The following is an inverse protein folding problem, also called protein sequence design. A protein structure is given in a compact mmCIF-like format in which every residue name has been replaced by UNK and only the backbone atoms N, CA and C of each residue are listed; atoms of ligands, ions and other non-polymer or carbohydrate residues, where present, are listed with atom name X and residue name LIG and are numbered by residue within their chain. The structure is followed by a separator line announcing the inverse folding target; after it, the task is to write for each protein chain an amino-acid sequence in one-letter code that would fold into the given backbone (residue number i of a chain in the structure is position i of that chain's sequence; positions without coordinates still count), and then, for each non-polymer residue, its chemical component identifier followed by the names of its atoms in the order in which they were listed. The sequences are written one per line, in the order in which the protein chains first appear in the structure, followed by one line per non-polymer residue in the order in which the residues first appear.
data_IF_774907762117
#
_entry.id   IF_774907762117
#
_cell.length_a   1.000
_cell.length_b   1.000
_cell.length_c   1.000
_cell.angle_alpha   90.00
_cell.angle_beta   90.00
_cell.angle_gamma   90.00
#
_symmetry.space_group_name_H-M   'P 1'
#
loop_
_entity.id
_entity.type
_entity.pdbx_description
1 polymer ?
#
# COMPACT_ATOMS: atom_id res chain seq x y z
N UNK A 1 20.47 -49.32 -6.45
CA UNK A 1 20.07 -47.89 -7.09
C UNK A 1 18.98 -47.57 -6.71
N UNK A 2 19.15 -47.06 -5.39
CA UNK A 2 17.88 -46.51 -4.71
C UNK A 2 18.12 -45.24 -3.51
N UNK A 3 19.20 -44.98 -3.07
CA UNK A 3 19.47 -43.89 -2.88
C UNK A 3 19.84 -42.56 -3.48
N UNK A 4 20.32 -42.30 -4.80
CA UNK A 4 20.58 -41.52 -5.19
C UNK A 4 19.40 -40.64 -6.07
N UNK A 5 18.08 -41.32 -6.19
CA UNK A 5 17.39 -40.82 -6.28
C UNK A 5 16.24 -39.74 -5.26
N UNK A 6 16.16 -40.22 -4.15
CA UNK A 6 15.49 -39.52 -3.34
C UNK A 6 16.84 -38.08 -2.59
N UNK A 7 17.89 -38.13 -3.24
CA UNK A 7 18.62 -36.65 -2.77
C UNK A 7 18.26 -36.08 -3.67
N UNK A 8 18.25 -36.09 -4.86
CA UNK A 8 17.88 -35.30 -6.12
C UNK A 8 16.46 -34.72 -6.01
N UNK A 9 15.18 -35.61 -5.62
CA UNK A 9 14.44 -34.90 -5.20
C UNK A 9 13.41 -34.22 -4.13
N UNK A 10 14.47 -34.28 -3.01
CA UNK A 10 14.67 -33.18 -2.04
C UNK A 10 15.34 -32.04 -2.16
N UNK A 11 16.46 -31.81 -3.36
CA UNK A 11 17.14 -30.72 -4.00
C UNK A 11 16.14 -29.94 -4.81
N UNK A 12 15.33 -30.45 -5.73
CA UNK A 12 14.58 -29.91 -6.33
C UNK A 12 13.38 -28.96 -5.66
N UNK A 13 12.49 -29.94 -4.85
CA UNK A 13 11.59 -29.40 -3.96
C UNK A 13 11.87 -28.36 -3.05
N UNK A 14 13.20 -28.41 -2.54
CA UNK A 14 14.56 -27.13 -1.26
C UNK A 14 13.78 -25.98 -2.63
N UNK A 15 14.77 -26.42 -3.95
CA UNK A 15 14.90 -25.21 -5.04
C UNK A 15 13.67 -24.16 -5.34
N UNK A 16 12.52 -25.44 -5.40
CA UNK A 16 11.50 -24.68 -5.75
C UNK A 16 10.95 -23.35 -4.47
N UNK A 17 11.25 -24.03 -3.05
CA UNK A 17 10.14 -23.37 -2.19
C UNK A 17 11.00 -22.27 -1.84
N UNK A 18 12.30 -22.34 -2.59
CA UNK A 18 13.63 -21.20 -2.04
C UNK A 18 13.75 -19.85 -3.02
N UNK A 19 13.23 -20.45 -4.40
CA UNK A 19 13.22 -19.23 -5.49
C UNK A 19 11.39 -18.31 -5.22
N UNK A 20 10.69 -19.11 -4.73
CA UNK A 20 9.41 -18.50 -4.39
C UNK A 20 9.40 -17.14 -3.63
N UNK A 21 10.58 -17.50 -2.25
CA UNK A 21 10.16 -16.53 -0.99
C UNK A 21 11.58 -15.43 -1.40
N UNK A 22 12.41 -15.70 -2.66
CA UNK A 22 13.63 -14.76 -3.25
C UNK A 22 12.87 -13.75 -4.26
N UNK A 23 11.69 -14.20 -5.04
CA UNK A 23 10.58 -13.64 -5.87
C UNK A 23 10.21 -11.98 -5.19
N UNK A 24 9.42 -12.21 -4.27
CA UNK A 24 8.51 -11.21 -3.95
C UNK A 24 10.20 -10.03 -3.07
N UNK A 25 11.04 -10.61 -2.66
CA UNK A 25 11.80 -9.25 -2.53
C UNK A 25 12.18 -8.85 -3.58
N UNK A 26 12.77 -9.49 -4.65
CA UNK A 26 13.20 -8.81 -6.11
C UNK A 26 11.95 -8.34 -6.94
N UNK A 27 10.65 -8.68 -6.95
CA UNK A 27 9.79 -7.97 -6.97
C UNK A 27 9.15 -6.29 -6.38
N UNK A 28 9.92 -6.71 -5.34
CA UNK A 28 9.59 -5.02 -4.79
C UNK A 28 11.14 -4.53 -4.80
N UNK A 29 12.46 -4.93 -5.10
CA UNK A 29 13.50 -4.24 -5.25
C UNK A 29 13.20 -4.29 -6.90
N UNK A 30 12.80 -4.53 -7.77
CA UNK A 30 12.65 -4.27 -9.08
C UNK A 30 11.53 -2.79 -9.56
N UNK A 31 10.36 -3.02 -8.68
CA UNK A 31 9.17 -2.16 -8.81
C UNK A 31 9.87 -1.30 -8.25
N UNK A 32 11.12 -0.73 -7.25
CA UNK A 32 11.51 0.32 -6.98
C UNK A 32 12.84 0.98 -7.77
N UNK A 33 12.93 -0.26 -8.82
CA UNK A 33 14.39 0.24 -9.78
C UNK A 33 13.93 1.00 -10.87
N UNK A 34 12.83 1.60 -11.49
CA UNK A 34 12.17 2.31 -12.40
C UNK A 34 13.04 3.66 -12.62
N UNK A 35 13.85 3.96 -13.46
CA UNK A 35 14.55 5.27 -13.38
C UNK A 35 13.68 6.25 -13.08
N UNK A 36 13.90 7.03 -12.09
CA UNK A 36 13.13 7.81 -11.44
C UNK A 36 12.99 8.81 -12.30
N UNK A 37 11.89 9.20 -13.18
CA UNK A 37 11.60 10.21 -14.19
C UNK A 37 11.24 11.49 -13.27
N UNK A 38 12.12 13.02 -13.69
CA UNK A 38 11.35 14.45 -12.64
C UNK A 38 10.15 14.41 -12.24
N UNK A 39 9.59 14.12 -12.85
CA UNK A 39 8.12 13.62 -12.64
C UNK A 39 7.23 13.00 -11.29
N UNK A 40 8.25 11.84 -10.61
CA UNK A 40 8.13 11.46 -10.08
C UNK A 40 9.01 11.75 -8.58
N UNK A 41 9.56 12.44 -8.77
CA UNK A 41 10.92 13.34 -7.88
C UNK A 41 10.33 14.53 -7.36
N UNK A 42 9.26 15.24 -8.29
CA UNK A 42 8.43 16.34 -7.47
C UNK A 42 7.23 15.86 -7.11
N UNK A 43 6.71 14.49 -7.52
CA UNK A 43 5.31 14.30 -7.24
C UNK A 43 5.34 13.79 -5.79
N UNK A 44 6.67 13.22 -5.46
CA UNK A 44 7.23 12.55 -3.78
C UNK A 44 7.29 14.20 -3.28
N UNK A 45 8.13 15.14 -3.73
CA UNK A 45 8.76 16.56 -3.11
C UNK A 45 6.88 17.13 -2.63
N UNK A 46 6.10 17.02 -3.54
CA UNK A 46 4.62 17.76 -3.24
C UNK A 46 3.77 16.85 -2.75
N UNK A 47 4.05 15.81 -2.89
CA UNK A 47 2.95 14.94 -1.53
C UNK A 47 3.78 14.87 -0.30
N UNK A 48 4.61 14.84 0.03
CA UNK A 48 4.99 15.16 1.58
C UNK A 48 4.75 16.78 2.27
N UNK A 49 5.24 17.56 0.84
CA UNK A 49 5.07 19.16 1.36
C UNK A 49 3.92 19.53 1.54
N UNK A 50 2.94 19.31 0.81
CA UNK A 50 1.68 19.74 0.63
C UNK A 50 0.79 18.98 1.64
N UNK A 51 0.72 17.55 2.45
CA UNK A 51 0.12 17.12 3.31
C UNK A 51 0.22 17.78 4.70
N UNK A 52 1.24 18.31 5.05
CA UNK A 52 2.35 19.09 6.39
C UNK A 52 0.88 20.16 6.79
N UNK A 53 0.76 20.25 8.06
CA UNK A 53 -0.04 21.56 8.74
C UNK A 53 0.95 22.71 8.40
N UNK A 54 2.27 22.46 8.47
CA UNK A 54 2.94 23.96 8.08
C UNK A 54 3.11 24.09 6.76
N UNK A 55 2.36 23.68 5.92
CA UNK A 55 2.18 24.07 4.55
C UNK A 55 1.00 25.47 4.60
N UNK A 56 -0.27 24.67 5.38
CA UNK A 56 -1.48 25.37 6.07
C UNK A 56 -0.94 26.81 6.14
N UNK A 57 0.07 26.66 7.69
CA UNK A 57 0.05 27.87 8.58
C UNK A 57 0.87 29.03 7.23
N UNK A 58 2.49 28.46 6.51
CA UNK A 58 2.72 29.38 5.41
C UNK A 58 1.89 29.73 4.77
N UNK A 59 1.07 29.32 4.08
CA UNK A 59 -0.48 29.68 3.14
C UNK A 59 -0.96 30.94 4.08
N UNK A 60 -1.49 30.73 5.47
CA UNK A 60 -2.23 31.51 6.13
C UNK A 60 -1.13 32.56 6.66
N UNK A 61 -0.56 32.58 7.04
CA UNK A 61 0.85 33.77 7.11
C UNK A 61 1.31 34.95 6.03
N UNK A 62 1.07 33.62 5.11
CA UNK A 62 1.12 34.87 3.27
C UNK A 62 -0.04 35.96 3.58
N UNK A 63 -1.24 34.97 3.51
CA UNK A 63 -2.58 36.04 3.66
C UNK A 63 -3.00 37.28 4.51
N UNK A 64 -2.24 36.62 5.67
CA UNK A 64 -2.31 37.44 6.73
C UNK A 64 -1.07 38.56 6.77
N UNK A 65 0.20 38.51 6.04
CA UNK A 65 1.04 39.57 5.96
C UNK A 65 0.39 40.51 4.70
N UNK A 66 0.04 39.40 3.48
CA UNK A 66 -0.81 40.54 2.30
C UNK A 66 -1.94 41.39 3.00
N UNK A 67 -2.82 40.99 3.88
CA UNK A 67 -3.90 42.00 4.08
C UNK A 67 -3.44 43.00 5.15
N UNK A 68 -2.35 42.35 6.11
CA UNK A 68 -1.67 43.67 6.77
C UNK A 68 -0.78 44.55 6.01
N UNK A 69 -0.34 44.59 5.15
CA UNK A 69 0.22 45.12 3.84
C UNK A 69 0.03 46.16 3.34
N UNK A 70 -1.67 45.55 3.09
CA UNK A 70 -2.98 46.24 2.31
C UNK A 70 -4.13 46.89 3.24
N UNK A 71 -3.54 46.64 4.87
CA UNK A 71 -4.25 47.60 5.42
C UNK A 71 -3.44 49.01 5.47
N UNK A 72 -4.28 50.11 5.59
CA UNK A 72 -3.77 51.69 4.68
C UNK A 72 -2.68 51.98 6.64
N UNK A 73 -2.14 51.16 7.32
CA UNK A 73 -1.38 51.89 8.02
C UNK A 73 0.16 52.25 7.91
N UNK A 74 0.22 51.97 6.61
CA UNK A 74 1.74 52.50 6.15
C UNK A 74 1.50 54.22 5.26
N UNK A 75 1.06 54.70 5.68
CA UNK A 75 1.41 56.32 4.94
C UNK A 75 1.99 56.57 3.57
N UNK A 76 2.52 55.94 3.12
CA UNK A 76 3.38 56.07 2.27
C UNK A 76 4.07 54.61 0.71
N UNK A 77 2.93 53.88 1.28
CA UNK A 77 2.49 53.08 -0.07
C UNK A 77 1.51 53.13 -1.01
N UNK A 78 1.48 53.25 -2.30
CA UNK A 78 -0.05 53.03 -2.43
C UNK A 78 -0.42 52.20 -2.44
N UNK A 79 -2.10 52.09 -2.29
CA UNK A 79 -2.85 51.07 -2.43
C UNK A 79 -2.78 49.65 -3.33
N UNK A 80 -2.08 48.91 -3.40
CA UNK A 80 -1.45 47.60 -4.56
C UNK A 80 -2.54 47.35 -4.70
N UNK A 81 -3.86 46.80 -3.95
CA UNK A 81 -4.68 46.18 -4.35
C UNK A 81 -5.80 46.69 -3.07
N UNK A 82 -7.03 47.60 -3.20
CA UNK A 82 -8.41 48.00 -2.53
C UNK A 82 -9.09 47.30 -2.37
N UNK A 83 -9.71 47.16 -1.38
CA UNK A 83 -10.45 46.17 -0.76
C UNK A 83 -11.93 46.28 -2.20
N UNK A 84 -12.19 44.65 -3.16
CA UNK A 84 -12.40 43.31 -2.41
C UNK A 84 -11.26 42.83 -2.83
N UNK A 85 -9.99 43.56 -2.71
CA UNK A 85 -8.87 42.27 -3.26
C UNK A 85 -8.91 41.25 -4.29
N UNK A 86 -8.85 42.27 -5.48
CA UNK A 86 -9.21 41.28 -6.71
C UNK A 86 -8.07 40.68 -7.68
N UNK A 87 -6.65 41.27 -6.87
CA UNK A 87 -5.37 40.28 -7.00
C UNK A 87 -5.04 39.09 -6.83
N UNK A 88 -5.37 39.50 -5.05
CA UNK A 88 -5.21 38.18 -4.26
C UNK A 88 -6.12 37.63 -4.24
N UNK A 89 -7.20 37.71 -4.69
CA UNK A 89 -8.25 36.66 -5.43
C UNK A 89 -8.03 35.63 -6.43
N UNK A 90 -7.71 36.50 -7.64
CA UNK A 90 -7.35 35.99 -8.70
C UNK A 90 -6.09 34.82 -8.60
N UNK A 91 -4.94 35.35 -7.88
CA UNK A 91 -4.29 34.64 -7.42
C UNK A 91 -4.08 33.12 -6.73
N UNK A 92 -5.13 33.43 -5.56
CA UNK A 92 -5.44 32.09 -4.97
C UNK A 92 -6.30 31.10 -5.21
N UNK A 93 -7.59 31.87 -6.12
CA UNK A 93 -8.18 30.96 -7.24
C UNK A 93 -6.95 30.02 -8.22
N UNK A 94 -6.41 30.51 -8.89
CA UNK A 94 -5.26 29.62 -9.50
C UNK A 94 -4.36 28.70 -8.72
N UNK A 95 -3.91 29.27 -8.05
CA UNK A 95 -3.20 28.20 -6.63
C UNK A 95 -4.16 27.16 -6.05
N UNK A 96 -5.27 27.39 -5.57
CA UNK A 96 -6.54 26.26 -5.34
C UNK A 96 -6.63 25.33 -6.41
N UNK A 97 -6.64 25.46 -7.66
CA UNK A 97 -6.92 24.54 -8.87
C UNK A 97 -5.40 23.89 -8.90
N UNK A 98 -4.12 24.53 -8.90
CA UNK A 98 -3.02 24.04 -8.71
C UNK A 98 -3.08 22.36 -7.65
N UNK A 99 -3.32 23.08 -6.10
CA UNK A 99 -3.42 22.30 -5.26
C UNK A 99 -4.72 21.11 -5.44
N UNK A 100 -5.70 21.50 -6.11
CA UNK A 100 -6.42 20.29 -6.25
C UNK A 100 -6.15 19.34 -7.47
N UNK A 101 -5.57 19.69 -8.19
CA UNK A 101 -4.82 18.65 -9.13
C UNK A 101 -3.36 18.12 -8.19
N UNK A 102 -2.64 18.90 -7.39
CA UNK A 102 -1.39 17.94 -6.86
C UNK A 102 -2.31 16.95 -6.05
N UNK A 103 -3.20 17.42 -5.26
CA UNK A 103 -4.04 16.37 -4.16
C UNK A 103 -4.59 15.51 -4.74
N UNK A 104 -5.22 15.75 -6.34
CA UNK A 104 -5.87 14.28 -6.93
C UNK A 104 -4.65 13.35 -7.23
N UNK A 105 -3.64 13.68 -8.06
CA UNK A 105 -2.33 13.27 -8.16
C UNK A 105 -2.38 12.25 -7.27
N UNK A 106 -1.65 12.66 -6.04
CA UNK A 106 -1.55 11.79 -4.76
C UNK A 106 -2.30 11.13 -4.54
N UNK A 107 -3.49 10.90 -4.45
CA UNK A 107 -4.57 10.51 -4.28
C UNK A 107 -4.71 9.62 -4.88
N UNK A 108 -4.46 9.61 -6.31
CA UNK A 108 -4.73 8.35 -7.42
C UNK A 108 -3.67 7.31 -6.91
N UNK A 109 -2.01 8.22 -6.85
CA UNK A 109 -0.95 7.84 -6.90
C UNK A 109 -1.27 6.36 -5.23
N UNK A 110 -1.44 7.20 -4.37
CA UNK A 110 -2.35 6.80 -3.06
C UNK A 110 -2.61 5.25 -3.17
N UNK A 111 -3.91 5.30 -3.79
CA UNK A 111 -4.89 4.45 -3.96
C UNK A 111 -4.43 3.06 -5.20
N UNK A 112 -3.56 3.41 -5.89
CA UNK A 112 -2.76 2.63 -6.84
C UNK A 112 -2.15 2.07 -5.55
N UNK A 113 -0.78 2.85 -4.70
CA UNK A 113 0.08 1.85 -3.65
C UNK A 113 -0.80 1.12 -2.81
N UNK A 114 -2.48 1.30 -2.29
CA UNK A 114 -3.59 0.40 -1.40
C UNK A 114 -3.36 -1.19 -2.20
N UNK A 115 -4.13 -0.30 -3.39
CA UNK A 115 -4.04 -1.93 -4.18
C UNK A 115 -3.12 -3.27 -4.81
N UNK A 116 -2.14 -2.17 -5.03
CA UNK A 116 -1.22 -3.75 -4.61
C UNK A 116 -0.88 -4.08 -3.39
N UNK A 117 -0.58 -3.26 -2.09
CA UNK A 117 -0.73 -3.60 -0.47
C UNK A 117 -1.65 -4.93 -0.41
N UNK A 118 -2.79 -4.63 -1.15
CA UNK A 118 -4.47 -5.36 -0.59
C UNK A 118 -3.80 -6.23 -1.45
N UNK A 119 -3.54 -6.50 -2.58
CA UNK A 119 -3.41 -8.25 -3.68
C UNK A 119 -2.13 -8.93 -2.69
N UNK A 120 -1.29 -7.93 -2.26
CA UNK A 120 0.04 -8.36 -1.76
C UNK A 120 -0.31 -9.45 0.13
N UNK A 121 -1.32 -8.58 0.23
CA UNK A 121 -1.80 -9.04 1.46
C UNK A 121 -2.49 -10.04 1.61
N UNK A 122 -3.54 -9.98 0.53
CA UNK A 122 -4.23 -11.35 0.04
C UNK A 122 -3.26 -12.34 -0.22
N UNK A 123 -2.32 -12.35 -1.34
CA UNK A 123 -1.80 -13.83 -1.37
C UNK A 123 -0.79 -14.15 -0.47
N UNK A 124 -0.27 -13.13 0.81
CA UNK A 124 0.66 -13.79 2.16
C UNK A 124 -0.45 -14.09 3.00
N UNK A 125 -1.52 -14.13 2.96
CA UNK A 125 -2.82 -14.46 4.00
C UNK A 125 -3.06 -15.85 3.38
N UNK A 126 -3.25 -16.26 1.88
CA UNK A 126 -3.79 -17.63 1.50
C UNK A 126 -2.38 -18.08 1.56
N UNK A 127 -1.22 -18.06 1.16
CA UNK A 127 -0.10 -18.52 1.61
C UNK A 127 -0.25 -19.19 2.99
N UNK A 128 -0.40 -18.28 4.18
CA UNK A 128 -0.30 -18.75 5.99
C UNK A 128 -1.16 -19.60 5.78
N UNK A 129 -2.51 -19.70 5.41
CA UNK A 129 -3.81 -20.27 5.45
C UNK A 129 -2.81 -22.07 5.06
N UNK A 130 -2.62 -21.79 3.61
CA UNK A 130 -1.87 -23.18 3.24
C UNK A 130 -1.04 -24.12 4.23
N UNK A 131 0.14 -22.58 4.90
CA UNK A 131 1.22 -23.70 5.84
C UNK A 131 0.32 -23.71 7.28
N UNK A 132 -0.56 -23.19 7.42
CA UNK A 132 -1.46 -23.72 8.98
C UNK A 132 -2.09 -25.01 8.62
N UNK A 133 -2.66 -25.10 7.90
CA UNK A 133 -3.18 -26.57 6.92
C UNK A 133 -2.26 -27.65 7.14
N UNK A 134 -1.09 -27.45 6.69
CA UNK A 134 -0.21 -28.02 6.77
C UNK A 134 0.54 -28.37 8.10
N UNK A 135 0.73 -27.81 9.14
CA UNK A 135 1.08 -27.67 10.18
C UNK A 135 -0.30 -28.68 11.00
N UNK A 136 -1.21 -28.60 11.05
CA UNK A 136 -2.29 -28.98 11.48
C UNK A 136 -2.59 -30.53 10.79
N UNK A 137 -1.86 -30.56 9.74
CA UNK A 137 -2.16 -31.84 8.96
C UNK A 137 -0.99 -32.74 9.70
N UNK A 138 0.26 -32.63 9.87
CA UNK A 138 1.35 -32.96 10.64
C UNK A 138 1.10 -33.23 12.09
N UNK A 139 0.30 -32.13 12.76
CA UNK A 139 -0.24 -32.25 14.10
C UNK A 139 -1.01 -33.60 14.72
N UNK A 140 -1.97 -33.37 13.50
CA UNK A 140 -3.06 -34.96 13.15
C UNK A 140 -2.76 -36.24 13.37
N UNK A 141 -1.47 -36.04 12.21
CA UNK A 141 -0.75 -37.62 12.11
C UNK A 141 0.16 -37.67 13.19
N UNK A 142 1.14 -36.84 13.83
CA UNK A 142 1.42 -36.94 15.37
C UNK A 142 0.64 -37.74 16.54
N UNK A 143 -0.78 -37.27 16.66
CA UNK A 143 -1.77 -37.13 17.44
C UNK A 143 -1.93 -38.87 17.53
N UNK A 144 -2.80 -38.76 16.41
CA UNK A 144 -2.70 -40.34 15.62
C UNK A 144 -1.59 -41.23 16.74
N UNK A 145 -0.70 -41.06 16.21
CA UNK A 145 0.59 -42.09 16.40
C UNK A 145 0.76 -42.05 17.94
N UNK A 146 0.59 -40.90 18.71
CA UNK A 146 0.60 -41.01 20.29
C UNK A 146 -0.83 -41.63 20.83
N UNK A 147 -2.16 -42.42 19.95
CA UNK A 147 -3.06 -42.70 20.24
C UNK A 147 -3.76 -41.73 21.57
N UNK A 148 -3.79 -40.09 21.33
CA UNK A 148 -4.15 -39.33 22.24
C UNK A 148 -5.91 -38.91 21.24
N UNK A 149 -7.03 -39.43 21.74
CA UNK A 149 -8.10 -38.87 21.80
C UNK A 149 -8.38 -37.59 21.94
N UNK A 150 -8.89 -36.61 21.09
CA UNK A 150 -9.47 -35.60 21.81
C UNK A 150 -10.74 -35.08 21.55
N UNK A 151 -11.61 -34.29 22.28
CA UNK A 151 -13.17 -34.38 22.19
C UNK A 151 -13.96 -33.62 21.10
N UNK A 152 -12.72 -32.86 20.30
CA UNK A 152 -13.14 -32.02 19.25
C UNK A 152 -12.62 -32.40 17.72
N UNK A 153 -12.59 -33.41 17.74
CA UNK A 153 -11.64 -34.29 16.15
C UNK A 153 -12.61 -33.60 15.23
N UNK A 154 -13.77 -33.29 15.37
CA UNK A 154 -14.80 -32.43 14.11
C UNK A 154 -14.72 -30.98 13.90
N UNK A 155 -14.04 -30.34 14.80
CA UNK A 155 -13.54 -29.23 14.77
C UNK A 155 -12.28 -29.05 14.04
N UNK A 156 -11.02 -29.99 14.28
CA UNK A 156 -9.83 -30.23 13.44
C UNK A 156 -10.05 -30.67 12.21
N UNK A 157 -11.02 -31.19 12.10
CA UNK A 157 -11.13 -31.70 10.76
C UNK A 157 -11.72 -30.77 9.92
N UNK A 158 -12.67 -29.65 10.51
CA UNK A 158 -12.98 -28.51 9.32
C UNK A 158 -11.99 -27.32 9.16
N UNK A 159 -11.08 -27.65 9.88
CA UNK A 159 -10.03 -26.76 9.97
C UNK A 159 -9.24 -27.07 9.31
N UNK A 160 -8.76 -28.29 8.84
CA UNK A 160 -7.85 -29.07 7.67
C UNK A 160 -8.35 -29.08 6.67
N UNK A 161 -9.52 -28.74 6.86
CA UNK A 161 -9.83 -28.28 4.87
C UNK A 161 -10.08 -27.39 4.59
N UNK A 162 -9.24 -27.88 3.25
CA UNK A 162 -8.44 -26.44 2.72
C UNK A 162 -9.48 -25.44 2.23
N UNK A 163 -9.16 -23.94 2.72
CA UNK A 163 -10.15 -23.03 1.93
C UNK A 163 -10.09 -23.36 0.25
N UNK A 164 -10.80 -23.54 -0.47
CA UNK A 164 -10.95 -23.54 -1.61
C UNK A 164 -10.86 -22.24 -1.93
N UNK A 165 -10.12 -21.48 -2.32
CA UNK A 165 -9.30 -19.99 -2.32
C UNK A 165 -9.81 -19.88 -4.29
N UNK A 166 -9.94 -20.92 -5.14
CA UNK A 166 -10.27 -20.91 -6.70
C UNK A 166 -11.42 -21.03 -6.96
N UNK A 167 -12.08 -21.56 -5.96
CA UNK A 167 -13.79 -21.41 -5.77
C UNK A 167 -14.33 -20.05 -5.45
N UNK A 168 -13.85 -19.49 -4.05
CA UNK A 168 -14.48 -18.32 -4.04
C UNK A 168 -13.68 -17.03 -4.58
N UNK A 169 -12.43 -17.41 -5.68
CA UNK A 169 -12.30 -16.28 -6.57
C UNK A 169 -13.38 -16.25 -7.57
N UNK A 170 -13.20 -17.47 -8.35
CA UNK A 170 -15.20 -17.52 -9.38
C UNK A 170 -16.00 -16.90 -8.48
N UNK A 171 -16.26 -17.46 -7.56
CA UNK A 171 -17.66 -16.93 -6.98
C UNK A 171 -17.91 -15.46 -7.05
N UNK A 172 -16.38 -14.40 -6.67
CA UNK A 172 -16.38 -13.02 -6.68
C UNK A 172 -16.18 -12.79 -8.08
N UNK A 173 -15.56 -13.12 -8.98
CA UNK A 173 -15.54 -13.09 -10.56
C UNK A 173 -16.83 -12.95 -11.26
N UNK A 174 -17.31 -14.35 -10.84
CA UNK A 174 -19.12 -14.25 -12.10
C UNK A 174 -19.78 -13.44 -11.06
N UNK A 175 -19.93 -12.97 -10.47
CA UNK A 175 -20.84 -11.67 -9.68
C UNK A 175 -21.10 -10.34 -10.08
N UNK A 176 -20.37 -10.24 -11.54
CA UNK A 176 -19.98 -8.93 -12.24
C UNK A 176 -20.82 -9.24 -13.42
#
# INVERSE_FOLDING_TARGET
MTSANRKKKKISETQTKKSEHRSIGEIFATSLKHPKHWSERTADFLTDSFGTIGFLLLNALFFFTWLACNMEWIPSIPTLDPYPFGLLTMIVSLEAIFLSIIVLISQNRAAKIADLREEIDFQVNVQAEREITAILRILDKIQHSMNVKHQDDAMIKQMEADLDIDAIRERIMNKK
#
